data_IF_140970459706
#
_entry.id   IF_140970459706
#
_cell.length_a   1.000
_cell.length_b   1.000
_cell.length_c   1.000
_cell.angle_alpha   90.00
_cell.angle_beta   90.00
_cell.angle_gamma   90.00
#
_symmetry.space_group_name_H-M   'P 1'
#
loop_
_entity.id
_entity.type
_entity.pdbx_description
1 polymer ?
#
# COMPACT_ATOMS: atom_id res chain seq x y z
N UNK A 1 -19.33 -26.24 30.82
CA UNK A 1 -20.13 -26.53 29.77
C UNK A 1 -20.04 -25.07 28.43
N UNK A 2 -21.53 -23.93 29.19
CA UNK A 2 -21.72 -22.98 28.64
C UNK A 2 -20.35 -21.75 28.41
N UNK A 3 -18.96 -21.99 29.42
CA UNK A 3 -18.12 -21.05 29.06
C UNK A 3 -17.07 -21.48 27.85
N UNK A 4 -17.16 -22.96 28.25
CA UNK A 4 -16.22 -23.20 27.60
C UNK A 4 -16.16 -23.51 25.84
N UNK A 5 -17.98 -23.37 25.50
CA UNK A 5 -18.66 -23.36 24.39
C UNK A 5 -18.10 -22.24 23.81
N UNK A 6 -18.58 -20.83 24.73
CA UNK A 6 -18.20 -19.62 24.08
C UNK A 6 -16.52 -19.04 24.18
N UNK A 7 -15.62 -19.90 24.81
CA UNK A 7 -14.45 -19.81 24.60
C UNK A 7 -13.77 -20.44 23.07
N UNK A 8 -14.13 -21.43 23.25
CA UNK A 8 -14.13 -22.18 21.65
C UNK A 8 -15.03 -21.47 20.17
N UNK A 9 -15.92 -21.10 20.68
CA UNK A 9 -16.31 -20.33 19.60
C UNK A 9 -15.76 -18.96 19.24
N UNK A 10 -15.13 -18.09 20.25
CA UNK A 10 -14.60 -16.94 20.20
C UNK A 10 -13.04 -17.76 19.65
N UNK A 11 -12.57 -18.97 19.86
CA UNK A 11 -11.07 -19.22 19.30
C UNK A 11 -10.98 -19.27 17.80
N UNK A 12 -12.28 -20.22 17.32
CA UNK A 12 -12.81 -20.18 16.09
C UNK A 12 -12.85 -19.37 15.03
N UNK A 13 -13.62 -17.93 15.59
CA UNK A 13 -13.78 -16.85 14.64
C UNK A 13 -12.11 -16.11 14.80
N UNK A 14 -11.48 -15.82 15.43
CA UNK A 14 -10.12 -15.38 15.32
C UNK A 14 -8.94 -16.24 14.46
N UNK A 15 -9.52 -18.12 14.42
CA UNK A 15 -8.88 -18.31 13.70
C UNK A 15 -9.51 -18.27 11.98
N UNK A 16 -10.33 -18.00 11.88
CA UNK A 16 -11.16 -17.55 10.30
C UNK A 16 -10.63 -16.91 10.01
N UNK A 17 -10.45 -15.22 10.84
CA UNK A 17 -10.09 -13.94 10.99
C UNK A 17 -8.46 -13.70 10.03
N UNK A 18 -7.62 -14.50 10.75
CA UNK A 18 -6.33 -14.84 10.89
C UNK A 18 -6.21 -15.77 9.20
N UNK A 19 -7.01 -16.90 9.12
CA UNK A 19 -7.26 -17.75 7.83
C UNK A 19 -7.46 -17.20 6.34
N UNK A 20 -8.08 -15.86 6.64
CA UNK A 20 -8.60 -14.74 6.01
C UNK A 20 -7.56 -14.05 5.59
N UNK A 21 -6.96 -13.31 6.44
CA UNK A 21 -6.07 -12.63 6.18
C UNK A 21 -4.56 -13.16 5.60
N UNK A 22 -4.02 -14.13 6.30
CA UNK A 22 -2.75 -15.68 5.22
C UNK A 22 -3.44 -15.55 4.15
N UNK A 23 -4.82 -15.65 3.90
CA UNK A 23 -4.94 -16.35 2.01
C UNK A 23 -4.59 -14.64 1.36
N UNK A 24 -5.53 -13.66 2.08
CA UNK A 24 -5.29 -12.39 1.14
C UNK A 24 -3.34 -11.95 1.29
N UNK A 25 -2.71 -12.11 2.18
CA UNK A 25 -1.17 -12.48 2.31
C UNK A 25 -0.82 -13.02 0.97
N UNK A 26 -0.92 -14.27 0.46
CA UNK A 26 -0.40 -15.66 0.09
C UNK A 26 -0.68 -15.08 -1.86
N UNK A 27 -1.55 -14.84 -1.76
CA UNK A 27 -2.13 -14.88 -3.19
C UNK A 27 -2.19 -13.76 -4.17
N UNK A 28 -0.85 -12.97 -3.69
CA UNK A 28 -0.15 -11.32 -4.04
C UNK A 28 0.98 -11.94 -4.63
N UNK A 29 0.99 -11.40 -6.05
CA UNK A 29 2.26 -11.79 -6.63
C UNK A 29 3.18 -11.06 -6.87
N UNK A 30 2.87 -9.59 -6.60
CA UNK A 30 4.33 -8.86 -6.10
C UNK A 30 3.71 -7.76 -4.91
N UNK A 31 3.92 -9.24 -3.62
CA UNK A 31 4.07 -8.66 -1.97
C UNK A 31 5.00 -7.82 -1.82
N UNK A 32 6.22 -7.57 -2.39
CA UNK A 32 7.68 -7.08 -1.80
C UNK A 32 6.95 -5.64 -2.73
N UNK A 33 6.62 -4.96 -3.81
CA UNK A 33 6.63 -3.58 -4.02
C UNK A 33 5.56 -3.05 -3.26
N UNK A 34 5.59 -1.22 -3.01
CA UNK A 34 4.70 -0.34 -2.26
C UNK A 34 3.89 -0.59 -3.52
N UNK A 35 3.99 -0.16 -4.28
CA UNK A 35 2.80 0.10 -5.74
C UNK A 35 3.62 -0.15 -6.52
N UNK A 36 2.51 -0.77 -7.98
CA UNK A 36 3.00 -1.06 -9.08
C UNK A 36 1.80 -0.98 -10.35
N UNK A 37 2.21 -1.00 -11.43
CA UNK A 37 1.03 -0.01 -12.23
C UNK A 37 1.01 -2.25 -13.38
N UNK A 38 -0.08 -2.06 -13.79
CA UNK A 38 -0.63 -3.48 -14.40
C UNK A 38 -2.13 -3.26 -15.11
N UNK A 39 -1.95 -3.59 -16.29
CA UNK A 39 -3.31 -3.25 -17.04
C UNK A 39 -4.01 -2.06 -17.03
N UNK A 40 -3.26 -0.78 -16.66
CA UNK A 40 -3.60 0.57 -16.91
C UNK A 40 -4.48 0.65 -15.19
N UNK A 41 -4.08 -0.34 -14.39
CA UNK A 41 -4.58 0.01 -13.13
C UNK A 41 -3.44 0.26 -12.28
N UNK A 42 -3.13 1.48 -11.22
CA UNK A 42 -2.06 1.62 -10.41
C UNK A 42 -2.62 0.72 -8.78
N UNK A 43 -2.09 -0.17 -8.60
CA UNK A 43 -2.06 -1.20 -7.07
C UNK A 43 -1.34 -0.46 -6.05
N UNK A 44 -2.33 0.30 -4.95
CA UNK A 44 -1.58 0.32 -3.66
C UNK A 44 -1.32 -0.33 -2.95
N UNK A 45 -0.33 -1.57 -2.73
CA UNK A 45 -0.19 -2.94 -1.95
C UNK A 45 -0.05 -1.76 -0.51
N UNK A 46 -0.85 -2.44 0.30
CA UNK A 46 -1.32 -2.76 1.81
C UNK A 46 -2.28 -3.61 2.41
N UNK A 47 -2.70 -4.27 3.41
CA UNK A 47 -3.06 -4.86 4.00
C UNK A 47 -4.38 -5.28 3.03
N UNK A 48 -5.24 -4.64 2.37
CA UNK A 48 -5.70 -4.35 1.48
C UNK A 48 -5.91 -3.67 0.22
N UNK A 49 -5.09 -4.79 -0.84
CA UNK A 49 -4.60 -3.97 -1.91
C UNK A 49 -5.78 -2.98 -2.73
N UNK A 50 -5.25 -1.48 -2.33
CA UNK A 50 -6.28 -0.76 -3.60
C UNK A 50 -6.15 -0.48 -4.77
N UNK A 51 -6.59 -0.82 -5.83
CA UNK A 51 -7.21 -0.67 -7.15
C UNK A 51 -7.49 0.61 -7.73
N UNK A 52 -6.69 1.18 -8.80
CA UNK A 52 -7.02 2.30 -9.18
C UNK A 52 -6.71 2.82 -10.76
N UNK A 53 -7.92 3.03 -11.39
CA UNK A 53 -7.51 2.95 -12.82
C UNK A 53 -6.97 4.40 -13.15
N UNK A 54 -5.65 4.18 -14.11
CA UNK A 54 -5.26 5.53 -14.23
C UNK A 54 -5.64 6.39 -15.06
N UNK A 55 -6.53 6.24 -15.95
CA UNK A 55 -7.65 7.11 -16.25
C UNK A 55 -8.55 7.81 -15.27
N UNK A 56 -8.69 7.07 -14.02
CA UNK A 56 -9.66 7.91 -13.24
C UNK A 56 -8.72 9.46 -12.19
N UNK A 57 -7.02 9.12 -12.32
CA UNK A 57 -6.10 9.61 -11.50
C UNK A 57 -6.38 11.41 -11.73
N UNK A 58 -6.34 12.36 -11.22
CA UNK A 58 -6.22 13.40 -11.64
C UNK A 58 -4.15 13.66 -11.57
N UNK A 59 -3.96 13.94 -10.29
CA UNK A 59 -2.49 13.90 -9.91
C UNK A 59 -2.25 12.88 -8.42
N UNK A 60 -0.84 13.16 -8.64
CA UNK A 60 -0.35 12.29 -7.46
C UNK A 60 0.47 12.59 -6.57
N UNK A 61 0.73 12.88 -5.16
CA UNK A 61 1.50 13.35 -4.41
C UNK A 61 2.01 12.54 -3.64
N UNK A 62 3.36 12.34 -3.64
CA UNK A 62 4.15 12.08 -2.79
C UNK A 62 5.08 12.82 -1.76
N UNK A 63 4.87 12.13 0.03
CA UNK A 63 5.15 12.80 0.89
C UNK A 63 6.41 12.11 1.60
N UNK A 64 7.64 12.48 1.95
CA UNK A 64 8.33 11.74 3.12
C UNK A 64 8.13 12.37 4.43
N UNK A 65 8.54 11.81 5.47
CA UNK A 65 8.28 11.91 6.38
C UNK A 65 8.91 11.11 8.20
N UNK A 66 9.47 11.52 8.55
CA UNK A 66 10.19 11.06 9.59
C UNK A 66 9.38 10.64 10.59
N UNK A 67 9.38 8.97 11.25
CA UNK A 67 9.09 9.33 12.67
C UNK A 67 9.64 8.28 13.14
N UNK A 68 10.35 8.21 14.92
CA UNK A 68 10.44 7.27 15.65
C UNK A 68 12.24 6.76 15.04
N UNK A 69 12.76 7.77 14.09
CA UNK A 69 14.12 7.28 13.82
C UNK A 69 14.34 6.58 12.90
N UNK A 70 12.97 5.94 11.78
CA UNK A 70 13.01 5.43 10.43
C UNK A 70 11.93 6.18 9.53
N UNK A 71 12.58 6.17 8.04
CA UNK A 71 11.81 7.37 7.72
C UNK A 71 10.05 6.41 6.46
N UNK A 72 9.29 7.54 6.60
CA UNK A 72 8.08 6.66 5.75
C UNK A 72 7.54 7.36 4.63
N UNK A 73 7.16 6.63 3.71
CA UNK A 73 6.36 8.10 2.83
C UNK A 73 5.20 7.45 2.49
N UNK A 74 4.20 8.53 2.28
CA UNK A 74 2.97 8.72 1.74
C UNK A 74 2.48 9.24 0.45
N UNK A 75 1.56 8.28 0.09
CA UNK A 75 1.09 8.30 -1.67
C UNK A 75 -0.23 8.55 -1.40
N UNK A 76 -0.53 10.14 -1.97
CA UNK A 76 -1.52 10.64 -1.73
C UNK A 76 -1.81 10.08 -3.64
N UNK A 77 -3.51 10.05 -3.88
CA UNK A 77 -3.77 10.12 -5.10
C UNK A 77 -5.10 11.12 -4.99
N UNK A 78 -5.07 12.27 -6.17
CA UNK A 78 -6.24 12.31 -6.06
C UNK A 78 -7.08 12.08 -7.36
N UNK A 79 -8.39 11.80 -7.37
CA UNK A 79 -9.03 11.29 -8.60
C UNK A 79 -9.99 12.87 -9.23
N UNK A 80 -10.29 12.57 -10.14
CA UNK A 80 -10.85 13.20 -11.10
C UNK A 80 -12.57 13.59 -10.45
N UNK A 81 -13.12 12.51 -9.99
CA UNK A 81 -14.34 12.79 -9.01
C UNK A 81 -13.90 13.47 -7.64
N UNK A 82 -13.03 14.07 -7.35
CA UNK A 82 -12.64 14.85 -5.98
C UNK A 82 -12.38 13.78 -5.00
N UNK A 83 -12.42 12.42 -5.24
CA UNK A 83 -12.04 11.71 -4.11
C UNK A 83 -10.62 11.38 -4.11
N UNK A 84 -10.44 11.21 -2.51
CA UNK A 84 -8.20 11.46 -2.33
C UNK A 84 -8.73 10.10 -1.69
N UNK A 85 -7.46 9.20 -2.20
CA UNK A 85 -7.08 7.84 -1.71
C UNK A 85 -5.45 8.31 -1.24
N UNK A 86 -5.07 7.99 0.13
CA UNK A 86 -4.31 7.91 1.06
C UNK A 86 -3.71 6.68 1.41
N UNK A 87 -2.50 6.45 0.88
CA UNK A 87 -1.70 5.26 1.42
C UNK A 87 0.14 5.87 2.29
N UNK A 88 0.24 4.85 3.24
CA UNK A 88 1.86 4.82 3.93
C UNK A 88 2.08 3.92 3.11
N UNK A 89 3.48 4.11 2.91
CA UNK A 89 4.63 3.02 2.79
C UNK A 89 5.65 3.26 3.21
N UNK A 90 6.86 2.03 3.07
CA UNK A 90 8.43 2.10 3.69
C UNK A 90 9.37 2.04 2.76
N UNK A 91 9.53 0.97 2.24
CA UNK A 91 10.24 -0.09 1.29
C UNK A 91 9.83 -0.74 0.97
N UNK A 92 10.10 -1.83 -0.15
CA UNK A 92 10.22 -3.27 -0.90
C UNK A 92 11.15 -3.82 -0.25
N UNK A 93 12.28 -3.72 0.61
CA UNK A 93 13.00 -4.47 0.93
C UNK A 93 13.31 -4.60 2.39
N UNK A 94 13.79 -5.56 2.72
CA UNK A 94 13.77 -6.03 4.04
C UNK A 94 14.93 -4.85 5.36
N UNK A 95 14.45 -4.14 5.63
CA UNK A 95 15.24 -3.32 6.40
C UNK A 95 14.67 -3.12 7.85
N UNK A 96 15.71 -3.03 9.15
CA UNK A 96 15.07 -2.70 10.24
C UNK A 96 15.12 -1.10 10.52
N UNK A 97 15.87 -0.27 9.85
CA UNK A 97 15.83 1.01 9.67
C UNK A 97 15.36 1.69 8.61
N UNK A 98 14.67 2.12 7.76
CA UNK A 98 14.38 2.74 6.12
C UNK A 98 15.03 4.40 6.88
N UNK A 99 16.00 4.59 5.53
CA UNK A 99 16.31 6.06 5.32
C UNK A 99 15.32 6.83 4.38
N UNK A 100 15.46 8.51 4.19
CA UNK A 100 14.74 8.24 3.61
C UNK A 100 15.35 8.42 2.19
N UNK A 101 16.04 8.43 1.81
CA UNK A 101 16.73 7.64 0.23
C UNK A 101 16.00 6.40 -0.07
N UNK A 102 15.64 5.70 0.83
CA UNK A 102 15.28 4.23 0.52
C UNK A 102 13.69 4.07 0.07
N UNK A 103 13.33 5.62 0.80
CA UNK A 103 11.73 5.87 0.53
C UNK A 103 11.65 6.36 -0.71
N UNK A 104 12.57 7.31 -1.11
CA UNK A 104 12.63 8.16 -2.80
C UNK A 104 12.55 7.21 -3.59
N UNK A 105 13.95 5.73 -3.45
CA UNK A 105 14.01 4.81 -4.23
C UNK A 105 12.52 4.33 -5.12
N UNK A 106 11.80 4.03 -3.86
CA UNK A 106 10.52 3.68 -4.63
C UNK A 106 9.67 4.45 -5.15
N UNK A 107 9.57 5.53 -4.70
CA UNK A 107 9.04 6.65 -5.50
C UNK A 107 9.39 6.26 -6.84
N UNK A 108 10.82 6.42 -7.05
CA UNK A 108 11.64 6.48 -8.01
C UNK A 108 11.02 5.15 -8.97
N UNK A 109 10.95 4.43 -8.49
CA UNK A 109 10.04 3.14 -9.23
C UNK A 109 9.09 3.42 -10.36
N UNK A 110 7.99 3.87 -9.59
CA UNK A 110 6.89 4.48 -10.53
C UNK A 110 6.58 5.78 -11.40
N UNK A 111 7.90 6.35 -11.06
CA UNK A 111 7.89 7.96 -12.08
C UNK A 111 8.24 7.07 -13.45
N UNK A 112 8.77 6.70 -14.02
CA UNK A 112 8.54 6.47 -15.19
C UNK A 112 7.34 6.18 -15.79
N UNK A 113 6.79 4.77 -14.99
CA UNK A 113 5.24 5.36 -15.43
C UNK A 113 4.53 6.05 -15.42
N UNK A 114 4.12 6.97 -14.11
CA UNK A 114 3.68 8.20 -14.27
C UNK A 114 3.74 9.36 -15.61
N UNK A 115 5.18 9.31 -15.76
CA UNK A 115 5.52 10.04 -16.98
C UNK A 115 5.21 9.32 -17.94
N UNK A 116 5.17 8.35 -18.24
CA UNK A 116 4.81 8.14 -19.82
C UNK A 116 3.00 7.90 -20.01
N UNK A 117 2.35 7.85 -18.65
CA UNK A 117 1.14 7.98 -18.75
C UNK A 117 0.19 9.40 -18.66
N UNK A 118 1.42 10.27 -18.79
CA UNK A 118 1.23 11.82 -18.58
C UNK A 118 0.41 12.27 -16.78
N UNK A 119 0.74 11.59 -15.98
CA UNK A 119 0.34 11.61 -14.75
C UNK A 119 1.05 13.12 -14.08
N UNK A 120 0.52 13.70 -13.78
CA UNK A 120 1.08 14.58 -13.06
C UNK A 120 1.59 14.52 -11.34
N UNK A 121 2.53 14.52 -11.34
CA UNK A 121 3.07 13.72 -9.84
C UNK A 121 4.04 15.13 -8.89
N UNK A 122 3.90 15.24 -7.51
CA UNK A 122 5.31 15.83 -7.06
C UNK A 122 5.72 14.92 -5.68
N UNK A 123 6.69 15.41 -5.75
CA UNK A 123 7.58 14.62 -4.49
C UNK A 123 7.80 16.00 -3.38
N UNK A 124 7.39 15.80 -2.15
CA UNK A 124 7.37 16.70 -0.85
C UNK A 124 7.84 16.29 -0.02
#
# INVERSE_FOLDING_TARGET
MRMVIIMMTLVMVIFIICGVALISLLGRKNTMECFYVEDNILYLNSLFVKKISLSDIRNIEFKTFRSRGSYSGKIIVNLKNAKVIKRYFQTSKMAFFVSEQMVLAEIEKITPTLKKYYIPYTIN
#
